data_IF_289924529241
#
_entry.id   IF_289924529241
#
_cell.length_a   1.000
_cell.length_b   1.000
_cell.length_c   1.000
_cell.angle_alpha   90.00
_cell.angle_beta   90.00
_cell.angle_gamma   90.00
#
_symmetry.space_group_name_H-M   'P 1'
#
loop_
_entity.id
_entity.type
_entity.pdbx_description
1 polymer ?
#
# COMPACT_ATOMS: atom_id res chain seq x y z
N UNK A 1 0.31 14.92 -11.15
CA UNK A 1 1.09 13.93 -9.64
C UNK A 1 1.72 13.58 -9.97
N UNK A 2 2.81 13.40 -9.20
CA UNK A 2 3.87 12.74 -9.18
C UNK A 2 4.02 12.02 -7.72
N UNK A 3 5.26 10.92 -7.72
CA UNK A 3 5.08 9.88 -6.66
C UNK A 3 5.38 10.64 -5.34
N UNK A 4 6.21 11.54 -5.47
CA UNK A 4 6.53 12.39 -4.29
C UNK A 4 5.64 13.13 -3.86
N UNK A 5 4.52 13.49 -4.52
CA UNK A 5 3.22 14.67 -4.02
C UNK A 5 2.68 13.70 -3.53
N UNK A 6 2.41 12.48 -3.92
CA UNK A 6 1.25 11.62 -3.70
C UNK A 6 2.11 11.53 -2.14
N UNK A 7 3.02 11.25 -1.85
CA UNK A 7 3.79 10.33 -1.13
C UNK A 7 3.80 11.28 0.35
N UNK A 8 3.81 12.27 -0.07
CA UNK A 8 3.79 13.90 0.80
C UNK A 8 2.43 13.85 1.50
N UNK A 9 1.46 13.70 0.87
CA UNK A 9 -0.14 14.44 0.68
C UNK A 9 -0.55 12.94 1.84
N UNK A 10 0.03 11.88 1.60
CA UNK A 10 -0.39 10.51 2.34
C UNK A 10 0.22 10.76 3.85
N UNK A 11 1.69 11.31 3.59
CA UNK A 11 2.46 11.01 4.77
C UNK A 11 3.03 12.28 5.67
N UNK A 12 3.20 12.99 4.84
CA UNK A 12 3.23 14.50 5.48
C UNK A 12 5.04 14.59 5.51
N UNK A 13 5.61 13.48 4.56
CA UNK A 13 6.78 13.42 4.62
C UNK A 13 7.24 13.51 2.94
N UNK A 14 8.73 13.84 2.56
CA UNK A 14 9.29 13.62 1.51
C UNK A 14 9.44 11.69 1.16
N UNK A 15 9.16 11.42 0.48
CA UNK A 15 9.70 10.19 -0.06
C UNK A 15 11.71 9.91 0.03
N UNK A 16 12.07 8.81 0.70
CA UNK A 16 13.25 8.24 0.97
C UNK A 16 13.78 7.63 -0.94
N UNK A 17 15.06 7.60 -1.28
CA UNK A 17 15.07 7.44 -2.34
C UNK A 17 14.64 6.02 -2.50
N UNK A 18 15.00 4.83 -1.66
CA UNK A 18 14.31 3.52 -1.87
C UNK A 18 13.11 3.73 -2.27
N UNK A 19 12.65 4.26 -1.47
CA UNK A 19 10.55 4.18 -1.85
C UNK A 19 10.27 4.80 -3.22
N UNK A 20 11.37 5.61 -3.39
CA UNK A 20 11.03 6.24 -4.98
C UNK A 20 11.38 5.40 -5.64
N UNK A 21 12.87 4.66 -5.02
CA UNK A 21 13.16 3.78 -6.32
C UNK A 21 12.16 2.23 -6.60
N UNK A 22 11.70 1.95 -5.75
CA UNK A 22 10.80 0.64 -5.65
C UNK A 22 9.20 1.13 -6.08
N UNK A 23 8.46 2.05 -5.99
CA UNK A 23 7.72 2.67 -7.03
C UNK A 23 7.21 2.61 -8.48
N UNK A 24 8.82 3.65 -8.62
CA UNK A 24 8.84 3.47 -10.17
C UNK A 24 9.96 2.19 -10.82
N UNK A 25 10.15 1.28 -10.40
CA UNK A 25 10.93 0.37 -10.82
C UNK A 25 9.96 -0.54 -12.35
N UNK A 26 10.61 -1.06 -13.21
CA UNK A 26 9.99 -1.48 -13.73
C UNK A 26 9.10 -2.49 -13.78
N UNK A 27 9.31 -3.38 -13.20
CA UNK A 27 8.63 -4.85 -12.37
C UNK A 27 9.00 -4.30 -10.51
N UNK A 28 7.55 -4.95 -10.17
CA UNK A 28 7.40 -4.99 -8.70
C UNK A 28 8.84 -5.77 -7.96
N UNK A 29 9.70 -5.40 -7.11
CA UNK A 29 10.83 -5.49 -6.64
C UNK A 29 10.31 -7.11 -5.76
N UNK A 30 11.26 -8.15 -5.47
CA UNK A 30 10.78 -9.47 -4.77
C UNK A 30 11.37 -8.86 -3.30
N UNK A 31 12.36 -8.20 -3.42
CA UNK A 31 13.16 -7.96 -1.70
C UNK A 31 13.43 -6.46 -1.24
N UNK A 32 12.54 -5.85 -0.30
CA UNK A 32 13.36 -4.56 -0.27
C UNK A 32 13.66 -4.50 1.01
N UNK A 33 15.03 -4.34 1.53
CA UNK A 33 16.03 -4.58 2.14
C UNK A 33 15.99 -2.61 2.56
N UNK A 34 15.46 -2.66 3.93
CA UNK A 34 16.11 -1.32 4.59
C UNK A 34 15.55 -1.80 6.26
N UNK A 35 16.37 -0.73 6.82
CA UNK A 35 16.26 -0.72 8.38
C UNK A 35 14.81 -0.71 9.00
N UNK A 36 14.53 -1.12 9.96
CA UNK A 36 13.63 -1.21 11.44
C UNK A 36 13.47 0.53 11.46
N UNK A 37 12.22 1.31 11.17
CA UNK A 37 11.54 2.54 11.12
C UNK A 37 12.23 3.26 10.16
N UNK A 38 12.48 2.74 8.64
CA UNK A 38 13.07 3.56 7.86
C UNK A 38 11.68 3.32 6.73
N UNK A 39 10.63 3.34 6.83
CA UNK A 39 9.05 3.42 6.45
C UNK A 39 8.95 2.43 5.15
N UNK A 40 9.02 0.94 5.78
CA UNK A 40 9.02 -0.03 5.15
C UNK A 40 7.51 -0.43 4.78
N UNK A 41 6.97 -0.24 5.23
CA UNK A 41 5.35 -0.27 5.28
C UNK A 41 4.63 0.75 4.28
N UNK A 42 5.20 1.97 4.57
CA UNK A 42 4.83 3.29 3.52
C UNK A 42 5.22 2.59 2.13
N UNK A 43 6.31 2.11 2.34
CA UNK A 43 6.83 2.09 0.91
C UNK A 43 6.29 0.84 -0.25
N UNK A 44 5.48 -0.05 0.62
CA UNK A 44 5.15 -1.11 -0.18
C UNK A 44 3.45 -1.16 -0.35
N UNK A 45 3.06 0.04 1.30
CA UNK A 45 1.27 0.27 0.77
C UNK A 45 1.40 2.15 -0.66
N UNK A 46 1.89 2.61 -0.39
CA UNK A 46 2.20 4.06 -0.88
C UNK A 46 2.72 3.18 -2.69
N UNK A 47 3.30 2.77 -2.43
CA UNK A 47 4.44 2.00 -3.67
C UNK A 47 3.42 1.08 -4.29
N UNK A 48 2.36 0.19 -3.88
CA UNK A 48 1.82 -0.57 -4.82
C UNK A 48 0.48 0.51 -5.34
N UNK A 49 0.03 1.48 -4.13
CA UNK A 49 -1.21 2.00 -4.41
C UNK A 49 -0.68 3.50 -5.95
N UNK A 50 0.65 3.84 -5.89
CA UNK A 50 1.07 4.75 -7.01
C UNK A 50 1.24 3.54 -8.25
N UNK A 51 1.62 2.34 -8.47
CA UNK A 51 2.23 1.46 -9.51
C UNK A 51 0.26 1.35 -9.92
N UNK A 52 -0.70 0.98 -9.30
CA UNK A 52 -1.68 0.53 -9.73
C UNK A 52 -2.77 1.55 -10.11
N UNK A 53 -2.57 2.72 -9.72
CA UNK A 53 -3.55 4.02 -10.30
C UNK A 53 -3.03 5.00 -10.91
N UNK A 54 -1.31 5.68 -11.04
CA UNK A 54 -1.19 6.37 -11.42
C UNK A 54 0.41 6.12 -12.23
N UNK A 55 0.83 5.23 -11.91
CA UNK A 55 2.08 4.52 -12.58
C UNK A 55 1.76 5.06 -14.17
N UNK A 56 2.72 4.74 -15.46
CA UNK A 56 2.28 4.42 -16.45
C UNK A 56 1.36 3.13 -16.82
N UNK A 57 0.37 3.14 -18.06
CA UNK A 57 -0.81 2.72 -18.30
C UNK A 57 -0.05 0.83 -18.17
N UNK A 58 1.23 0.57 -19.05
CA UNK A 58 1.81 -0.68 -18.75
C UNK A 58 2.00 -1.02 -17.01
N UNK A 59 2.45 -0.58 -16.46
CA UNK A 59 2.99 -0.85 -15.11
C UNK A 59 1.23 -1.04 -14.14
N UNK A 60 0.34 -0.23 -14.28
CA UNK A 60 -1.05 0.05 -14.30
C UNK A 60 -1.26 -1.73 -14.29
N UNK A 61 -1.60 -1.81 -15.56
CA UNK A 61 -1.85 -3.52 -15.85
C UNK A 61 -1.27 -4.61 -14.88
N UNK A 62 0.24 -4.46 -15.06
CA UNK A 62 0.90 -5.43 -14.67
C UNK A 62 0.88 -5.72 -12.59
N UNK A 63 0.50 -4.66 -12.70
CA UNK A 63 0.25 -4.42 -10.71
C UNK A 63 -1.04 -5.07 -10.50
N UNK A 64 -0.82 -5.96 -9.55
CA UNK A 64 -1.76 -6.77 -9.26
C UNK A 64 -3.37 -5.69 -8.26
N UNK A 65 -4.21 -6.51 -8.40
CA UNK A 65 -5.40 -5.45 -7.66
C UNK A 65 -5.23 -5.72 -6.44
N UNK A 66 -4.64 -6.56 -5.75
CA UNK A 66 -4.60 -6.86 -4.57
C UNK A 66 -3.33 -6.74 -3.33
N UNK A 67 -3.02 -6.33 -2.41
CA UNK A 67 -2.17 -5.76 -1.87
C UNK A 67 -1.81 -6.68 -0.27
N UNK A 68 -1.38 -8.16 -0.14
CA UNK A 68 -2.07 -8.99 0.79
C UNK A 68 -0.50 -8.41 1.96
N UNK A 69 -0.38 -8.58 2.94
CA UNK A 69 0.51 -8.34 3.88
C UNK A 69 0.01 -9.49 4.95
N UNK A 70 1.30 -10.46 5.02
CA UNK A 70 1.30 -11.11 6.05
C UNK A 70 2.10 -10.56 6.98
N UNK A 71 1.29 -10.31 8.38
CA UNK A 71 2.99 -10.20 9.75
C UNK A 71 2.53 -10.92 10.69
N UNK A 72 3.30 -11.16 11.12
CA UNK A 72 3.62 -12.00 12.81
C UNK A 72 3.02 -11.90 13.78
N UNK A 73 2.39 -10.60 13.91
CA UNK A 73 1.74 -10.47 15.20
C UNK A 73 0.82 -9.71 14.99
N UNK A 74 -0.18 -10.02 15.93
CA UNK A 74 -1.88 -9.08 15.65
C UNK A 74 -1.13 -7.55 15.94
N UNK A 75 -0.57 -7.31 16.69
CA UNK A 75 -0.06 -5.54 16.85
C UNK A 75 0.11 -4.96 15.26
N UNK A 76 0.89 -5.29 14.97
CA UNK A 76 1.61 -5.38 13.88
C UNK A 76 0.76 -5.17 12.42
N UNK A 77 -0.36 -5.75 12.43
CA UNK A 77 -1.48 -6.07 11.42
C UNK A 77 -2.55 -4.57 11.83
N UNK A 78 -2.71 -4.57 13.09
CA UNK A 78 -4.14 -3.43 13.90
C UNK A 78 -3.14 -2.34 13.20
N UNK A 79 -1.51 -2.03 13.85
CA UNK A 79 -0.47 -1.00 12.99
C UNK A 79 -0.87 -0.67 11.50
N UNK A 80 -0.04 -1.37 10.92
CA UNK A 80 -0.41 -1.76 9.25
C UNK A 80 -1.75 -1.43 9.02
N UNK A 81 -2.85 -1.86 9.17
CA UNK A 81 -3.91 -1.54 8.77
C UNK A 81 -4.87 -0.35 8.85
N UNK A 82 -4.34 0.71 10.67
CA UNK A 82 -3.83 1.97 10.52
C UNK A 82 -3.96 2.78 10.08
N UNK A 83 -2.53 2.30 9.45
CA UNK A 83 -1.88 3.55 8.73
C UNK A 83 -1.88 3.38 7.50
N UNK A 84 -2.61 2.55 6.56
CA UNK A 84 -2.96 2.22 5.43
C UNK A 84 -4.36 2.57 5.56
N UNK A 85 -5.49 2.91 5.92
CA UNK A 85 -6.95 3.72 6.11
C UNK A 85 -6.53 5.09 6.27
N UNK A 86 -5.18 5.35 7.28
CA UNK A 86 -5.16 7.13 7.59
C UNK A 86 -4.48 7.34 6.07
N UNK A 87 -3.31 6.49 5.15
CA UNK A 87 -2.70 7.36 3.79
C UNK A 87 -4.04 7.23 2.67
N UNK A 88 -5.18 6.61 2.96
CA UNK A 88 -6.19 6.31 1.90
C UNK A 88 -6.76 7.25 2.30
N UNK A 89 -7.28 7.74 3.80
CA UNK A 89 -8.11 9.14 3.88
C UNK A 89 -7.41 10.38 3.52
N UNK A 90 -6.39 10.40 3.85
CA UNK A 90 -5.80 11.79 3.07
C UNK A 90 -5.58 11.72 1.55
N UNK A 91 -5.61 10.62 0.71
CA UNK A 91 -5.66 10.69 -0.28
C UNK A 91 -6.84 10.94 -1.33
N UNK A 92 -7.72 11.23 -0.60
CA UNK A 92 -9.38 10.74 -0.46
C UNK A 92 -10.00 9.34 -1.21
N UNK A 93 -9.27 7.95 -0.97
CA UNK A 93 -9.34 6.70 -2.11
C UNK A 93 -9.98 5.57 -1.03
N UNK A 94 -10.04 6.02 -0.02
CA UNK A 94 -10.59 5.33 1.49
C UNK A 94 -11.87 4.02 0.62
N UNK A 95 -12.98 5.04 0.21
CA UNK A 95 -14.18 4.44 -0.74
C UNK A 95 -13.90 3.49 -1.95
N UNK A 96 -12.44 3.72 -2.19
CA UNK A 96 -12.25 3.23 -4.01
C UNK A 96 -10.93 1.99 -3.35
N UNK A 97 -10.71 1.73 -2.11
CA UNK A 97 -9.51 1.25 -1.56
C UNK A 97 -9.81 0.21 -0.23
N UNK A 98 -10.85 -0.48 -0.18
CA UNK A 98 -11.08 -1.21 1.05
C UNK A 98 -9.73 -1.82 1.64
N UNK A 99 -9.23 -1.62 3.16
CA UNK A 99 -8.65 -2.09 3.74
C UNK A 99 -9.07 -3.71 4.32
N UNK A 100 -8.53 -4.93 4.23
CA UNK A 100 -9.21 -6.19 5.52
C UNK A 100 -8.39 -5.84 6.33
N UNK A 101 -8.88 -6.25 7.49
CA UNK A 101 -7.98 -7.01 8.52
C UNK A 101 -8.53 -8.79 8.59
N UNK A 102 -7.72 -9.38 8.96
CA UNK A 102 -7.58 -10.73 8.53
C UNK A 102 -7.20 -11.11 10.12
N UNK A 103 -7.59 -11.35 11.15
CA UNK A 103 -7.17 -11.60 12.46
C UNK A 103 -8.25 -12.96 13.37
N UNK A 104 -7.00 -13.68 14.14
CA UNK A 104 -8.05 -14.93 14.53
C UNK A 104 -9.30 -14.15 15.36
N UNK A 105 -10.54 -14.40 15.39
CA UNK A 105 -11.46 -13.98 16.42
C UNK A 105 -12.07 -12.54 15.39
N UNK A 106 -11.35 -12.02 14.92
CA UNK A 106 -12.27 -10.62 14.13
C UNK A 106 -11.80 -10.40 13.00
N UNK A 107 -12.66 -11.43 12.14
CA UNK A 107 -12.68 -11.52 10.43
C UNK A 107 -13.19 -10.71 9.65
N UNK A 108 -12.66 -9.53 8.67
CA UNK A 108 -13.86 -9.16 7.75
C UNK A 108 -13.86 -10.06 7.10
N UNK A 109 -14.80 -10.48 6.72
CA UNK A 109 -15.21 -11.90 5.94
C UNK A 109 -16.22 -11.54 4.67
N UNK A 110 -16.14 -9.71 4.39
CA UNK A 110 -16.35 -9.21 3.11
C UNK A 110 -15.44 -9.01 1.95
N UNK A 111 -13.94 -9.17 2.67
CA UNK A 111 -12.42 -9.28 1.88
C UNK A 111 -12.96 -10.13 0.32
N UNK A 112 -13.94 -10.80 0.12
CA UNK A 112 -13.84 -11.59 -1.27
C UNK A 112 -14.94 -11.00 -1.94
N UNK A 113 -16.21 -10.45 -1.75
CA UNK A 113 -17.31 -10.25 -2.10
C UNK A 113 -16.84 -9.44 -3.76
N UNK A 114 -15.47 -8.88 -3.66
CA UNK A 114 -15.08 -7.76 -4.85
C UNK A 114 -13.32 -8.31 -5.13
N UNK A 115 -13.52 -9.56 -5.43
CA UNK A 115 -12.02 -9.93 -6.30
C UNK A 115 -12.17 -9.64 -7.51
N UNK A 116 -12.37 -8.08 -8.22
CA UNK A 116 -12.50 -7.28 -9.13
C UNK A 116 -12.06 -5.97 -8.89
N UNK A 117 -12.08 -5.75 -7.49
CA UNK A 117 -12.14 -4.78 -6.98
C UNK A 117 -10.77 -4.38 -6.03
N UNK A 118 -10.00 -3.01 -6.37
CA UNK A 118 -8.32 -3.44 -5.68
C UNK A 118 -8.68 -3.25 -4.12
N UNK A 119 -8.02 -3.63 -3.31
CA UNK A 119 -8.02 -3.93 -1.86
C UNK A 119 -6.52 -4.16 -0.94
N UNK A 120 -6.46 -3.73 -0.19
CA UNK A 120 -5.62 -4.00 0.92
C UNK A 120 -5.89 -5.52 1.66
#
# INVERSE_FOLDING_TARGET
MTFEELFERATGHEPFPFQRRFAMAAELPDLLRAPTGAGKTATAVLGWLWRRRFAEERVRVATPRRLVFCLPMRSLVTQTSVAARAWLDRLDLHEQVPVYSLLGGAIDDTFDRRPEADAI
#
